data_IF_506431520268
#
_entry.id   IF_506431520268
#
_cell.length_a   1.000
_cell.length_b   1.000
_cell.length_c   1.000
_cell.angle_alpha   90.00
_cell.angle_beta   90.00
_cell.angle_gamma   90.00
#
_symmetry.space_group_name_H-M   'P 1'
#
loop_
_entity.id
_entity.type
_entity.pdbx_description
1 polymer ?
#
# COMPACT_ATOMS: atom_id res chain seq x y z
N UNK A 1 -17.79 3.26 6.09
CA UNK A 1 -18.68 2.53 6.28
C UNK A 1 -18.88 1.41 5.69
N UNK A 2 -18.54 1.34 3.72
CA UNK A 2 -18.05 0.36 3.20
C UNK A 2 -17.56 -1.02 3.74
N UNK A 3 -16.29 -0.39 4.51
CA UNK A 3 -15.27 -1.88 4.87
C UNK A 3 -16.24 -2.72 5.78
N UNK A 4 -16.68 -2.16 6.65
CA UNK A 4 -17.20 -2.34 7.96
C UNK A 4 -18.50 -3.48 7.60
N UNK A 5 -19.16 -3.39 6.48
CA UNK A 5 -20.49 -3.99 6.19
C UNK A 5 -19.58 -4.95 5.10
N UNK A 6 -19.04 -4.41 4.40
CA UNK A 6 -18.37 -5.29 3.75
C UNK A 6 -17.40 -6.86 4.15
N UNK A 7 -16.89 -6.77 5.46
CA UNK A 7 -16.42 -7.49 6.17
C UNK A 7 -17.07 -8.58 6.81
N UNK A 8 -18.97 -7.44 7.46
CA UNK A 8 -19.89 -8.64 7.98
C UNK A 8 -20.23 -9.23 7.06
N UNK A 9 -20.53 -8.57 5.49
CA UNK A 9 -21.16 -9.92 4.63
C UNK A 9 -19.89 -10.70 3.80
N UNK A 10 -18.96 -10.34 3.73
CA UNK A 10 -17.76 -11.57 3.75
C UNK A 10 -17.68 -12.68 4.46
N UNK A 11 -17.70 -12.57 6.07
CA UNK A 11 -17.80 -13.59 6.42
C UNK A 11 -19.10 -14.69 6.70
N UNK A 12 -20.13 -14.04 5.98
CA UNK A 12 -21.37 -15.15 5.52
C UNK A 12 -21.47 -16.04 4.26
N UNK A 13 -19.95 -15.17 3.63
CA UNK A 13 -20.24 -16.07 1.92
C UNK A 13 -20.15 -17.73 2.47
N UNK A 14 -19.04 -18.09 3.01
CA UNK A 14 -19.19 -19.94 3.54
C UNK A 14 -20.44 -20.15 3.66
N UNK A 15 -21.25 -19.21 4.60
CA UNK A 15 -22.88 -20.02 5.13
C UNK A 15 -23.76 -19.64 4.30
N UNK A 16 -23.69 -19.23 3.19
CA UNK A 16 -24.82 -18.81 2.43
C UNK A 16 -24.65 -19.05 1.08
N UNK A 17 -25.16 -19.66 0.29
CA UNK A 17 -25.00 -20.18 -0.97
C UNK A 17 -25.46 -18.87 -2.25
N UNK A 18 -26.59 -17.70 -1.80
CA UNK A 18 -26.87 -16.42 -2.27
C UNK A 18 -25.43 -15.54 -2.11
N UNK A 19 -24.73 -15.62 -1.17
CA UNK A 19 -23.54 -14.54 -1.01
C UNK A 19 -22.72 -14.86 -1.81
N UNK A 20 -22.87 -16.59 -1.92
CA UNK A 20 -21.47 -17.09 -2.57
C UNK A 20 -21.61 -16.89 -4.10
N UNK A 21 -22.63 -16.50 -4.99
CA UNK A 21 -23.54 -16.76 -5.84
C UNK A 21 -23.28 -15.46 -5.98
N UNK A 22 -23.71 -14.03 -5.60
CA UNK A 22 -23.39 -12.89 -5.50
C UNK A 22 -22.43 -12.34 -5.64
N UNK A 23 -21.09 -13.39 -4.98
CA UNK A 23 -19.30 -12.45 -4.71
C UNK A 23 -19.09 -12.88 -6.03
N UNK A 24 -19.45 -13.94 -7.06
CA UNK A 24 -19.16 -14.25 -8.11
C UNK A 24 -19.19 -13.32 -9.45
N UNK A 25 -20.46 -12.56 -8.89
CA UNK A 25 -20.58 -11.58 -9.95
C UNK A 25 -20.13 -10.07 -9.91
N UNK A 26 -19.61 -10.23 -8.19
CA UNK A 26 -18.71 -9.28 -8.21
C UNK A 26 -19.48 -8.49 -6.67
N UNK A 27 -18.00 -7.56 -6.22
CA UNK A 27 -17.84 -7.28 -4.85
C UNK A 27 -19.11 -6.30 -3.89
N UNK A 28 -19.82 -5.78 -5.44
CA UNK A 28 -20.64 -4.38 -5.48
C UNK A 28 -22.11 -5.25 -5.15
N UNK A 29 -22.11 -6.20 -6.04
CA UNK A 29 -23.72 -7.20 -5.76
C UNK A 29 -23.59 -8.18 -5.04
N UNK A 30 -22.19 -8.42 -4.22
CA UNK A 30 -22.93 -8.84 -3.07
C UNK A 30 -23.41 -8.00 -1.47
N UNK A 31 -22.97 -6.67 -1.82
CA UNK A 31 -23.44 -5.98 -0.78
C UNK A 31 -25.07 -5.17 -0.83
N UNK A 32 -25.80 -5.25 -2.45
CA UNK A 32 -26.79 -5.66 -3.07
C UNK A 32 -27.86 -6.33 -2.52
N UNK A 33 -26.85 -7.62 -2.52
CA UNK A 33 -27.75 -8.95 -2.12
C UNK A 33 -27.64 -8.91 -0.07
N UNK A 34 -27.08 -8.48 0.28
CA UNK A 34 -27.26 -8.56 1.68
C UNK A 34 -28.23 -7.31 2.29
N UNK A 35 -28.23 -6.11 1.67
CA UNK A 35 -29.26 -5.43 1.90
C UNK A 35 -30.60 -5.96 1.21
N UNK A 36 -31.04 -7.07 0.41
CA UNK A 36 -32.11 -7.63 -0.41
C UNK A 36 -33.36 -8.12 0.89
N UNK A 37 -32.93 -8.35 2.14
CA UNK A 37 -33.77 -8.65 3.10
C UNK A 37 -34.72 -7.24 3.56
N UNK A 38 -33.89 -5.79 3.34
CA UNK A 38 -34.57 -4.81 3.67
C UNK A 38 -35.45 -4.37 2.66
N UNK A 39 -35.70 -4.98 1.57
CA UNK A 39 -36.95 -4.68 0.71
C UNK A 39 -36.08 -3.06 0.05
N UNK A 40 -37.18 -2.14 -0.22
CA UNK A 40 -37.02 -1.00 -1.18
C UNK A 40 -35.58 0.11 0.18
N UNK A 41 -35.80 -0.41 0.81
CA UNK A 41 -34.79 0.63 1.94
C UNK A 41 -33.57 0.23 2.05
N UNK A 42 -33.62 -0.98 1.75
CA UNK A 42 -32.18 -1.83 0.87
C UNK A 42 -31.44 -1.39 -0.14
N UNK A 43 -32.27 -1.01 -1.06
CA UNK A 43 -31.29 -0.63 -2.40
C UNK A 43 -31.29 1.20 -1.73
N UNK A 44 -31.63 2.25 -1.19
CA UNK A 44 -30.96 3.17 -0.71
C UNK A 44 -29.97 3.15 -0.22
N UNK A 45 -30.03 1.94 1.12
CA UNK A 45 -28.68 2.06 1.65
C UNK A 45 -27.53 1.53 1.23
N UNK A 46 -27.97 0.76 -0.28
CA UNK A 46 -26.73 0.21 -1.31
C UNK A 46 -26.25 1.08 -1.93
N UNK A 47 -27.43 2.53 -2.35
CA UNK A 47 -26.82 3.23 -2.84
C UNK A 47 -25.59 4.20 -2.00
N UNK A 48 -26.39 4.30 -0.68
CA UNK A 48 -25.12 5.53 0.81
C UNK A 48 -24.28 4.72 0.54
N UNK A 49 -23.84 3.60 0.72
CA UNK A 49 -22.47 2.31 0.15
C UNK A 49 -21.92 3.35 -0.58
N UNK A 50 -22.57 2.71 -1.94
CA UNK A 50 -21.69 3.17 -3.22
C UNK A 50 -21.61 4.59 -3.05
N UNK A 51 -22.11 5.48 -2.33
CA UNK A 51 -21.58 7.13 -2.55
C UNK A 51 -20.53 6.90 -1.44
N UNK A 52 -20.38 6.30 -0.54
CA UNK A 52 -19.28 6.08 0.80
C UNK A 52 -17.81 5.52 0.17
N UNK A 53 -17.73 4.93 -1.39
CA UNK A 53 -16.52 4.39 -1.73
C UNK A 53 -15.72 5.18 -2.37
N UNK A 54 -16.81 6.26 -3.16
CA UNK A 54 -16.16 7.15 -3.96
C UNK A 54 -15.69 8.40 -2.79
N UNK A 55 -16.18 8.63 -1.84
CA UNK A 55 -16.03 9.52 -0.61
C UNK A 55 -14.30 9.22 -0.59
N UNK A 56 -14.32 8.08 -0.44
CA UNK A 56 -13.12 7.24 0.51
C UNK A 56 -11.82 7.32 -0.65
N UNK A 57 -12.16 7.46 -2.35
CA UNK A 57 -11.17 7.36 -2.84
C UNK A 57 -10.51 9.00 -2.97
N UNK A 58 -10.99 9.97 -2.51
CA UNK A 58 -10.55 11.61 -2.44
C UNK A 58 -9.38 11.54 -1.44
N UNK A 59 -9.33 11.22 -0.55
CA UNK A 59 -7.89 11.01 0.46
C UNK A 59 -6.50 10.31 -0.87
N UNK A 60 -6.55 9.26 -1.22
CA UNK A 60 -5.59 8.88 -1.79
C UNK A 60 -5.37 9.62 -3.05
N UNK A 61 -6.45 10.06 -3.57
CA UNK A 61 -6.21 10.35 -5.09
C UNK A 61 -5.86 12.01 -5.14
N UNK A 62 -5.84 13.17 -3.48
CA UNK A 62 -5.46 13.90 -2.96
C UNK A 62 -3.82 13.61 -2.37
N UNK A 63 -3.29 12.59 -1.93
CA UNK A 63 -1.97 12.53 -1.75
C UNK A 63 -1.26 12.29 -2.55
N UNK A 64 -2.01 11.42 -4.01
CA UNK A 64 -1.28 11.07 -5.17
C UNK A 64 -0.80 12.56 -5.81
N UNK A 65 -1.53 13.65 -5.51
CA UNK A 65 -1.38 14.92 -6.21
C UNK A 65 -0.47 15.84 -5.63
N UNK A 66 -0.19 15.79 -4.45
CA UNK A 66 0.65 16.48 -3.97
C UNK A 66 2.09 15.60 -3.94
N UNK A 67 1.91 14.40 -3.93
CA UNK A 67 3.39 13.83 -4.50
C UNK A 67 3.84 13.92 -5.79
N UNK A 68 3.32 13.90 -6.42
CA UNK A 68 3.53 14.31 -7.84
C UNK A 68 4.34 15.64 -7.76
N UNK A 69 3.75 16.67 -7.11
CA UNK A 69 4.21 18.21 -7.24
C UNK A 69 5.53 18.09 -6.23
N UNK A 70 5.82 17.31 -5.26
CA UNK A 70 6.83 17.42 -5.14
C UNK A 70 7.91 16.86 -5.21
N UNK A 71 7.84 15.35 -6.15
CA UNK A 71 8.84 15.16 -7.34
C UNK A 71 9.81 15.94 -7.96
N UNK A 72 9.40 17.04 -8.62
CA UNK A 72 9.88 17.89 -9.09
C UNK A 72 9.56 19.55 -9.80
N UNK A 73 10.80 19.94 -9.52
CA UNK A 73 10.33 21.78 -9.98
C UNK A 73 9.52 22.35 -11.74
N UNK A 74 9.26 20.84 -12.25
CA UNK A 74 8.83 21.47 -13.33
C UNK A 74 7.46 20.61 -13.30
N UNK A 75 7.36 19.36 -12.20
CA UNK A 75 5.67 19.00 -12.07
C UNK A 75 4.97 20.15 -10.98
N UNK A 76 5.57 20.86 -10.11
CA UNK A 76 4.96 21.76 -9.06
C UNK A 76 4.51 22.84 -10.01
N UNK A 77 4.94 23.40 -11.59
CA UNK A 77 3.94 24.61 -12.28
C UNK A 77 3.16 23.95 -12.81
N UNK A 78 2.09 22.45 -12.63
CA UNK A 78 1.45 21.87 -13.29
C UNK A 78 -0.16 22.39 -11.99
N UNK A 79 -0.90 22.70 -12.72
CA UNK A 79 -2.09 22.50 -11.63
C UNK A 79 -2.19 21.68 -11.02
N UNK A 80 -2.77 21.37 -9.95
CA UNK A 80 -2.87 20.25 -9.10
C UNK A 80 -4.38 19.63 -9.51
N UNK A 81 -5.05 20.03 -10.17
CA UNK A 81 -6.30 19.65 -10.92
C UNK A 81 -6.04 18.95 -11.78
N UNK A 82 -4.98 18.89 -12.63
CA UNK A 82 -4.43 18.06 -13.86
C UNK A 82 -3.72 16.78 -13.64
N UNK A 83 -2.70 16.80 -12.52
CA UNK A 83 -2.40 15.29 -11.76
C UNK A 83 -3.64 14.71 -10.93
N UNK A 84 -4.52 15.51 -10.50
CA UNK A 84 -5.70 14.57 -9.90
C UNK A 84 -7.07 13.95 -11.08
N UNK A 85 -6.79 14.96 -12.26
CA UNK A 85 -7.55 14.13 -13.44
C UNK A 85 -6.59 13.06 -13.80
N UNK A 86 -5.57 13.00 -14.24
CA UNK A 86 -4.85 11.98 -14.91
C UNK A 86 -4.92 10.41 -13.93
N UNK A 87 -4.72 10.78 -12.36
CA UNK A 87 -4.61 9.89 -11.55
C UNK A 87 -5.83 8.92 -11.79
N UNK A 88 -7.01 9.77 -11.89
CA UNK A 88 -8.80 9.09 -12.01
C UNK A 88 -8.76 8.62 -13.37
N UNK A 89 -8.38 8.68 -14.03
CA UNK A 89 -8.31 8.13 -15.47
C UNK A 89 -7.72 6.97 -15.46
N UNK A 90 -6.00 6.81 -14.89
CA UNK A 90 -5.33 5.69 -14.51
C UNK A 90 -5.90 4.65 -13.68
N UNK A 91 -6.56 5.37 -12.57
CA UNK A 91 -6.91 3.79 -11.81
C UNK A 91 -8.84 3.80 -12.60
N UNK A 92 -8.82 4.10 -12.82
CA UNK A 92 -10.60 3.95 -13.58
C UNK A 92 -10.65 3.08 -14.75
N UNK A 93 -9.23 3.30 -15.68
CA UNK A 93 -9.15 2.09 -16.68
C UNK A 93 -8.76 1.08 -15.79
N UNK A 94 -7.57 0.80 -14.86
CA UNK A 94 -7.30 0.12 -13.93
C UNK A 94 -8.76 -1.15 -13.77
N UNK A 95 -9.66 0.02 -12.96
CA UNK A 95 -11.04 -0.93 -12.46
C UNK A 95 -11.55 -1.34 -13.77
N UNK A 96 -11.36 -0.91 -14.71
CA UNK A 96 -12.55 -1.16 -16.00
C UNK A 96 -11.56 -2.36 -16.56
N UNK A 97 -9.85 -2.76 -16.75
CA UNK A 97 -9.51 -3.70 -17.20
C UNK A 97 -9.67 -4.71 -16.21
N UNK A 98 -9.35 -4.67 -14.75
CA UNK A 98 -9.72 -5.67 -13.72
C UNK A 98 -10.56 -6.21 -13.41
N UNK A 99 -11.45 -5.91 -13.75
CA UNK A 99 -13.36 -6.25 -13.67
C UNK A 99 -13.71 -7.96 -13.62
N UNK A 100 -12.56 -8.01 -14.39
CA UNK A 100 -13.00 -10.12 -13.98
C UNK A 100 -12.52 -10.89 -13.14
N UNK A 101 -11.15 -10.20 -12.74
CA UNK A 101 -10.13 -10.67 -12.04
C UNK A 101 -9.61 -9.64 -10.62
N UNK A 102 -10.66 -9.16 -10.17
CA UNK A 102 -10.85 -7.45 -9.44
C UNK A 102 -9.89 -8.56 -7.83
N UNK A 103 -10.45 -9.42 -7.53
CA UNK A 103 -9.81 -10.15 -5.95
C UNK A 103 -8.47 -10.80 -6.12
N UNK A 104 -8.27 -11.19 -7.01
CA UNK A 104 -7.19 -12.45 -7.34
C UNK A 104 -5.76 -11.11 -6.98
N UNK A 105 -6.41 -10.07 -8.20
CA UNK A 105 -4.98 -8.99 -8.16
C UNK A 105 -5.10 -8.05 -7.10
N UNK A 106 -6.27 -7.91 -6.72
CA UNK A 106 -6.10 -6.74 -4.84
C UNK A 106 -5.89 -7.34 -4.04
N UNK A 107 -5.92 -9.02 -3.76
CA UNK A 107 -5.35 -9.79 -2.67
C UNK A 107 -3.76 -9.48 -3.06
N UNK A 108 -3.28 -10.49 -4.28
CA UNK A 108 -1.87 -10.02 -4.14
C UNK A 108 -1.26 -8.91 -4.50
N UNK A 109 -1.90 -7.26 -4.83
CA UNK A 109 -0.96 -6.50 -5.02
C UNK A 109 -0.89 -5.87 -3.71
N UNK A 110 -2.03 -6.09 -2.59
CA UNK A 110 -2.16 -5.65 -1.52
C UNK A 110 -0.87 -5.71 -0.69
N UNK A 111 -0.70 -7.21 -0.76
CA UNK A 111 0.55 -7.90 0.14
C UNK A 111 1.92 -7.44 -0.72
N UNK A 112 1.95 -6.81 -1.67
CA UNK A 112 2.80 -6.38 -2.41
C UNK A 112 3.00 -4.86 -1.83
N UNK A 113 2.09 -4.18 -1.74
CA UNK A 113 1.96 -2.71 -1.24
C UNK A 113 2.74 -2.92 0.42
N UNK A 114 2.03 -4.24 0.84
CA UNK A 114 2.46 -4.26 2.30
C UNK A 114 3.95 -4.81 2.98
N UNK A 115 4.61 -5.31 1.67
CA UNK A 115 5.94 -5.47 2.28
C UNK A 115 6.79 -4.28 1.67
N UNK A 116 6.47 -3.57 1.24
CA UNK A 116 7.31 -1.98 0.63
C UNK A 116 6.85 -1.15 1.86
N UNK A 117 5.65 -1.30 2.45
CA UNK A 117 5.29 -0.24 3.58
C UNK A 117 6.07 -0.68 4.83
N UNK A 118 6.01 -1.72 5.26
CA UNK A 118 6.94 -2.61 6.19
C UNK A 118 8.38 -1.96 6.15
N UNK A 119 9.28 -2.19 5.23
CA UNK A 119 10.60 -1.84 4.58
C UNK A 119 10.65 -0.26 4.94
N UNK A 120 9.60 0.28 4.83
CA UNK A 120 9.72 1.95 4.59
C UNK A 120 9.90 2.17 6.04
N UNK A 121 8.65 1.47 7.09
CA UNK A 121 8.34 1.80 8.47
C UNK A 121 9.51 1.63 9.23
N UNK A 122 9.93 0.54 8.77
CA UNK A 122 11.83 -0.16 9.21
C UNK A 122 12.52 1.20 9.75
N UNK A 123 12.59 1.43 8.46
CA UNK A 123 13.79 2.57 7.98
C UNK A 123 13.48 3.42 8.66
N UNK A 124 12.13 4.49 8.62
CA UNK A 124 11.70 5.50 9.68
C UNK A 124 12.19 5.43 11.03
N UNK A 125 11.85 3.93 11.48
CA UNK A 125 11.43 4.17 12.49
C UNK A 125 13.02 4.00 13.23
N UNK A 126 13.98 3.39 12.21
CA UNK A 126 15.59 3.11 13.24
C UNK A 126 16.23 4.84 12.89
N UNK A 127 15.95 5.56 11.22
CA UNK A 127 16.08 6.53 11.45
C UNK A 127 15.62 8.22 12.84
N UNK A 128 14.53 7.37 13.20
CA UNK A 128 13.94 8.40 14.69
C UNK A 128 14.58 8.35 15.78
N UNK A 129 14.86 6.47 16.10
CA UNK A 129 15.14 5.80 17.24
C UNK A 129 16.34 5.80 16.96
N UNK A 130 17.23 5.66 16.15
CA UNK A 130 18.47 5.60 16.38
C UNK A 130 19.54 6.64 16.24
N UNK A 131 18.96 7.26 15.15
CA UNK A 131 20.33 8.34 14.31
C UNK A 131 19.66 10.07 15.15
N UNK A 132 18.55 10.01 15.13
CA UNK A 132 17.53 11.14 15.65
C UNK A 132 17.01 10.98 17.32
N UNK A 133 17.80 10.37 17.67
CA UNK A 133 16.70 10.41 19.21
C UNK A 133 17.33 11.57 19.94
N UNK A 134 16.25 12.78 19.84
CA UNK A 134 15.91 13.50 20.93
C UNK A 134 16.44 14.94 19.65
N UNK A 135 17.04 14.95 18.93
CA UNK A 135 17.14 16.34 17.76
C UNK A 135 15.78 16.56 17.33
N UNK A 136 15.87 17.98 17.57
CA UNK A 136 14.27 18.47 17.17
C UNK A 136 14.68 19.04 15.17
N UNK A 137 13.70 19.03 14.47
CA UNK A 137 13.84 18.79 13.64
C UNK A 137 13.93 20.35 13.07
N UNK A 138 14.97 21.24 11.97
CA UNK A 138 15.09 22.08 11.55
C UNK A 138 14.64 22.45 10.26
N UNK A 139 13.08 22.87 10.74
CA UNK A 139 12.08 23.51 9.36
C UNK A 139 12.82 24.75 8.36
N UNK A 140 13.45 25.35 8.85
CA UNK A 140 14.77 26.16 8.31
C UNK A 140 15.92 25.66 7.01
N UNK A 141 16.03 24.54 7.19
CA UNK A 141 16.63 23.84 6.23
C UNK A 141 16.04 22.73 5.34
N UNK A 142 14.58 22.43 5.59
CA UNK A 142 13.80 21.80 4.81
C UNK A 142 13.61 21.54 3.44
N UNK A 143 13.85 22.41 2.72
CA UNK A 143 13.90 22.66 1.10
C UNK A 143 16.04 23.08 0.93
N UNK A 144 16.43 22.56 1.77
CA UNK A 144 17.83 22.80 1.17
C UNK A 144 18.68 21.31 0.64
N UNK A 145 18.91 20.84 -0.13
CA UNK A 145 18.95 19.48 -0.56
C UNK A 145 20.56 19.36 -0.12
N UNK A 146 21.32 20.49 0.13
CA UNK A 146 22.70 20.40 0.46
C UNK A 146 23.17 20.20 2.07
N UNK A 147 21.84 20.06 2.69
CA UNK A 147 21.63 19.73 3.98
C UNK A 147 20.88 18.44 4.72
N UNK A 148 20.81 18.02 4.05
CA UNK A 148 19.93 16.64 4.15
C UNK A 148 20.98 15.62 3.95
N UNK A 149 20.58 14.45 4.62
CA UNK A 149 21.64 13.06 4.21
C UNK A 149 21.31 13.14 2.80
N UNK A 150 22.31 12.12 1.75
CA UNK A 150 22.36 11.77 0.39
C UNK A 150 21.49 10.75 0.02
N UNK A 151 20.78 10.00 1.41
CA UNK A 151 19.68 9.26 1.27
C UNK A 151 20.49 7.95 0.37
N UNK A 152 21.73 7.90 0.10
CA UNK A 152 21.90 6.38 -0.33
C UNK A 152 22.13 5.08 0.18
N UNK A 153 22.43 5.35 2.02
CA UNK A 153 21.88 4.09 2.80
C UNK A 153 20.30 4.52 2.86
N UNK A 154 19.81 4.77 2.69
CA UNK A 154 18.73 4.40 2.66
C UNK A 154 18.11 3.56 1.22
N UNK A 155 18.35 4.23 0.29
CA UNK A 155 18.13 3.56 -0.98
C UNK A 155 18.54 2.27 -1.22
N UNK A 156 20.40 1.69 -0.64
CA UNK A 156 20.64 0.89 -0.28
C UNK A 156 19.86 -0.22 0.64
N UNK A 157 19.59 0.14 1.62
CA UNK A 157 18.96 -0.69 2.97
C UNK A 157 17.26 -1.13 2.27
N UNK A 158 16.75 -0.12 1.28
CA UNK A 158 15.84 -0.37 0.79
C UNK A 158 15.20 -1.26 -0.18
N UNK A 159 16.73 -1.15 -1.16
CA UNK A 159 17.07 -2.38 -2.15
C UNK A 159 16.62 -3.43 -1.62
N UNK A 160 17.96 -3.88 -0.25
CA UNK A 160 18.12 -5.05 0.23
C UNK A 160 17.14 -5.88 0.81
N UNK A 161 16.41 -4.73 1.73
CA UNK A 161 14.42 -5.18 2.05
C UNK A 161 13.59 -5.54 1.14
N UNK A 162 13.85 -5.12 -0.12
CA UNK A 162 12.77 -5.60 -1.48
C UNK A 162 13.63 -6.54 -1.79
N UNK A 163 14.84 -6.89 -2.14
CA UNK A 163 15.05 -8.24 -2.20
C UNK A 163 15.04 -9.62 -1.51
N UNK A 164 14.80 -8.98 0.04
CA UNK A 164 14.60 -9.96 1.02
C UNK A 164 13.21 -10.03 0.87
N UNK A 165 12.35 -9.45 0.72
CA UNK A 165 11.03 -9.65 0.43
C UNK A 165 10.34 -10.77 -0.24
N UNK A 166 11.22 -10.28 -1.81
CA UNK A 166 10.90 -11.26 -3.22
C UNK A 166 11.20 -12.20 -2.84
N UNK A 167 12.31 -12.69 -1.90
CA UNK A 167 12.97 -14.16 -1.82
C UNK A 167 11.89 -14.96 -1.20
N UNK A 168 11.02 -14.17 -0.21
CA UNK A 168 10.36 -14.69 0.84
C UNK A 168 8.81 -14.49 0.60
N UNK A 169 8.68 -14.06 -0.82
CA UNK A 169 7.07 -13.80 -1.57
C UNK A 169 6.54 -15.37 -1.33
N UNK A 170 5.33 -15.34 -1.37
CA UNK A 170 4.60 -16.42 -1.42
C UNK A 170 3.32 -15.81 -2.54
N UNK A 171 3.43 -15.65 -3.86
CA UNK A 171 1.97 -14.96 -4.47
C UNK A 171 1.61 -15.97 -5.51
N UNK A 172 0.10 -15.89 -5.78
CA UNK A 172 0.04 -16.69 -6.88
C UNK A 172 0.90 -16.83 -8.23
N UNK A 173 1.84 -15.59 -8.33
CA UNK A 173 2.65 -15.70 -9.63
C UNK A 173 4.23 -15.61 -9.47
N UNK A 174 3.79 -15.58 -8.08
CA UNK A 174 5.42 -16.15 -7.80
C UNK A 174 6.20 -16.67 -6.17
N UNK A 175 6.66 -17.84 -6.01
CA UNK A 175 6.82 -18.53 -4.83
C UNK A 175 8.60 -18.42 -4.91
N UNK A 176 9.23 -17.12 -3.88
CA UNK A 176 10.52 -17.18 -3.73
C UNK A 176 11.13 -18.80 -3.41
N UNK A 177 12.36 -18.71 -3.62
CA UNK A 177 12.92 -19.75 -3.17
C UNK A 177 13.10 -19.97 -1.48
N UNK A 178 13.38 -19.26 -1.09
CA UNK A 178 12.61 -19.07 0.50
C UNK A 178 11.19 -19.75 1.17
N UNK A 179 10.50 -19.20 0.89
CA UNK A 179 9.22 -19.57 1.04
C UNK A 179 8.98 -20.88 0.33
N UNK A 180 9.16 -21.42 -0.60
CA UNK A 180 9.48 -23.20 -1.07
C UNK A 180 9.96 -24.09 -0.30
N UNK A 181 10.74 -23.46 0.80
CA UNK A 181 11.45 -24.27 2.52
C UNK A 181 10.38 -24.52 3.41
N UNK A 182 9.65 -23.84 3.56
CA UNK A 182 9.07 -23.71 5.05
C UNK A 182 7.63 -24.00 4.17
N UNK A 183 7.20 -24.81 3.66
CA UNK A 183 6.10 -25.61 3.35
C UNK A 183 5.87 -26.17 2.21
N UNK A 184 4.54 -27.05 1.93
CA UNK A 184 4.15 -27.86 0.57
C UNK A 184 3.29 -26.44 0.09
N UNK A 185 2.73 -25.26 0.34
CA UNK A 185 1.97 -24.47 -0.07
C UNK A 185 2.80 -23.09 0.17
N UNK A 186 3.94 -22.86 0.80
CA UNK A 186 4.90 -21.61 0.91
C UNK A 186 3.76 -21.25 2.01
N UNK A 187 4.92 -20.58 2.98
CA UNK A 187 4.32 -19.69 3.68
C UNK A 187 4.93 -18.12 3.66
N UNK A 188 3.81 -17.17 3.34
CA UNK A 188 4.56 -15.96 3.07
C UNK A 188 5.02 -15.15 4.30
N UNK A 189 6.24 -14.90 4.14
CA UNK A 189 7.18 -13.80 5.31
C UNK A 189 7.64 -13.08 5.00
N UNK A 190 7.38 -12.55 3.04
CA UNK A 190 8.09 -11.42 3.03
C UNK A 190 8.05 -9.75 3.70
N UNK A 191 6.80 -10.25 4.33
CA UNK A 191 6.60 -8.70 5.64
C UNK A 191 7.41 -8.57 6.58
N UNK A 192 8.10 -9.81 7.49
CA UNK A 192 8.45 -10.05 8.44
C UNK A 192 10.10 -9.81 8.17
N UNK A 193 10.73 -10.45 7.25
CA UNK A 193 11.66 -10.63 6.66
C UNK A 193 12.61 -9.45 5.94
N UNK A 194 11.44 -8.79 5.34
CA UNK A 194 11.83 -7.51 4.82
C UNK A 194 12.00 -6.67 5.57
N UNK A 195 11.11 -6.63 6.87
CA UNK A 195 12.01 -5.44 8.15
C UNK A 195 12.74 -5.65 8.52
N UNK A 196 13.25 -7.67 9.10
CA UNK A 196 14.52 -7.78 9.67
C UNK A 196 15.71 -7.50 8.92
N UNK A 197 15.51 -7.67 7.14
CA UNK A 197 17.13 -6.93 6.67
C UNK A 197 17.02 -5.83 6.51
N UNK A 198 15.85 -5.40 6.03
CA UNK A 198 16.16 -3.53 6.15
C UNK A 198 16.75 -3.26 7.72
N UNK A 199 16.02 -3.74 8.91
CA UNK A 199 16.91 -3.18 9.96
C UNK A 199 17.81 -4.14 10.52
N UNK A 200 18.29 -4.69 9.68
CA UNK A 200 19.92 -5.18 10.24
C UNK A 200 20.99 -4.30 8.99
N UNK A 201 20.24 -4.44 8.23
CA UNK A 201 21.10 -3.72 6.88
C UNK A 201 20.81 -1.84 7.05
N UNK A 202 20.45 -1.33 7.54
CA UNK A 202 20.17 0.45 7.73
C UNK A 202 21.37 0.77 8.83
N UNK A 203 21.37 0.15 10.20
CA UNK A 203 22.36 1.11 10.74
C UNK A 203 23.64 0.57 10.41
N UNK A 204 23.82 -0.13 9.93
CA UNK A 204 25.62 -0.06 9.77
C UNK A 204 25.99 0.27 8.50
N UNK A 205 25.10 1.02 7.35
CA UNK A 205 25.09 1.56 6.17
C UNK A 205 25.00 3.14 6.51
N UNK A 206 24.17 3.59 7.76
CA UNK A 206 23.86 4.93 8.01
C UNK A 206 25.22 5.30 9.00
N UNK A 207 25.68 4.52 9.54
CA UNK A 207 27.11 5.03 10.37
C UNK A 207 27.87 5.00 9.50
N UNK A 208 28.51 4.18 8.70
CA UNK A 208 29.25 4.59 7.58
C UNK A 208 29.34 5.55 6.36
N UNK A 209 28.30 6.38 6.16
CA UNK A 209 27.59 7.22 5.61
C UNK A 209 27.63 8.65 6.52
N UNK A 210 27.12 8.22 7.88
CA UNK A 210 27.81 9.49 9.02
C UNK A 210 29.34 9.67 8.89
N UNK A 211 30.03 8.92 8.86
CA UNK A 211 30.92 8.67 8.75
C UNK A 211 31.88 9.18 7.78
N UNK A 212 32.01 8.78 6.31
CA UNK A 212 32.60 9.50 5.55
C UNK A 212 31.95 10.65 4.89
N UNK A 213 30.55 10.90 5.04
CA UNK A 213 30.07 12.54 4.68
C UNK A 213 30.40 13.10 5.67
N UNK A 214 30.32 12.52 6.89
CA UNK A 214 30.15 13.89 8.05
C UNK A 214 28.72 14.54 8.29
N UNK A 215 27.68 14.27 7.82
CA UNK A 215 26.19 14.58 7.46
C UNK A 215 25.66 13.54 7.79
#
# INVERSE_FOLDING_TARGET
MAFIIGIGLASGIPTHAGYSNAYNKGQGALIVEGFNPLGGFGKFCSVVVALGLIANTVAPTYSSGVDFQILGRYAEKIPRVIWNTVAVIIYTVCALAGRSNLSDIFTNFLALMGYWAVIWTAIMLEERYIFRRGVEYNWDAWCEPKKLPIGIAGFIAFVVGWVGAILCMAQVWYIGPIAKLVGKNGADMGSYVGFSWAALVFPPLRYLERRFFGR
#
